data_IF_178810931729
#
_entry.id   IF_178810931729
#
_cell.length_a   1.000
_cell.length_b   1.000
_cell.length_c   1.000
_cell.angle_alpha   90.00
_cell.angle_beta   90.00
_cell.angle_gamma   90.00
#
_symmetry.space_group_name_H-M   'P 1'
#
loop_
_entity.id
_entity.type
_entity.pdbx_description
1 polymer ?
#
# COMPACT_ATOMS: atom_id res chain seq x y z
N UNK A 1 27.14 3.70 18.05
CA UNK A 1 26.94 2.40 17.72
C UNK A 1 27.12 2.50 16.01
N UNK A 2 27.68 2.30 14.96
CA UNK A 2 28.36 2.38 14.04
C UNK A 2 27.57 0.80 13.38
N UNK A 3 26.13 0.96 13.22
CA UNK A 3 25.84 0.31 12.70
C UNK A 3 26.22 -1.04 11.63
N UNK A 4 26.87 -2.06 11.76
CA UNK A 4 27.34 -2.80 10.10
C UNK A 4 26.35 -3.38 9.60
N UNK A 5 26.45 -3.05 8.19
CA UNK A 5 25.37 -3.26 7.24
C UNK A 5 25.05 -4.72 7.17
N UNK A 6 23.86 -4.97 7.22
CA UNK A 6 22.94 -6.61 7.08
C UNK A 6 22.92 -6.52 5.55
N UNK A 7 24.71 -7.22 4.79
CA UNK A 7 23.78 -7.40 3.11
C UNK A 7 23.09 -8.33 3.43
N UNK A 8 21.63 -8.89 2.63
CA UNK A 8 21.47 -10.00 2.65
C UNK A 8 22.66 -10.19 1.05
N UNK A 9 23.12 -11.76 1.36
CA UNK A 9 23.82 -12.13 0.26
C UNK A 9 22.69 -12.72 -0.91
N UNK A 10 23.33 -12.47 -2.10
CA UNK A 10 22.94 -13.60 -3.39
C UNK A 10 21.84 -14.58 -3.13
N UNK A 11 22.71 -15.75 -1.94
CA UNK A 11 22.02 -17.05 -1.54
C UNK A 11 21.24 -16.79 -0.07
N UNK A 12 21.22 -15.42 0.69
CA UNK A 12 20.07 -15.49 2.08
C UNK A 12 18.84 -15.01 0.86
N UNK A 13 18.97 -14.47 -0.25
CA UNK A 13 17.80 -14.20 -1.09
C UNK A 13 16.82 -15.58 -1.85
N UNK A 14 18.41 -16.26 -1.93
CA UNK A 14 17.44 -16.96 -2.74
C UNK A 14 17.14 -18.67 -1.74
N UNK A 15 17.35 -18.49 -0.61
CA UNK A 15 17.08 -19.51 0.31
C UNK A 15 16.59 -19.07 1.30
N UNK A 16 15.05 -18.94 1.81
CA UNK A 16 14.43 -18.78 3.37
C UNK A 16 15.35 -19.30 4.58
N UNK A 17 16.51 -20.14 4.29
CA UNK A 17 17.52 -21.05 5.26
C UNK A 17 18.26 -19.76 6.16
N UNK A 18 18.37 -19.71 7.03
CA UNK A 18 18.99 -19.08 8.07
C UNK A 18 20.42 -18.80 7.42
N UNK A 19 21.25 -17.71 7.16
CA UNK A 19 22.31 -18.11 6.80
C UNK A 19 23.40 -17.63 8.47
N UNK A 20 24.06 -19.21 8.58
CA UNK A 20 24.74 -19.24 9.77
C UNK A 20 25.96 -18.27 9.29
N UNK A 21 26.10 -17.48 10.21
CA UNK A 21 27.26 -16.30 10.59
C UNK A 21 28.01 -15.74 9.50
N UNK A 22 28.49 -14.61 10.11
CA UNK A 22 29.20 -13.21 9.76
C UNK A 22 30.25 -13.81 8.52
N UNK A 23 30.33 -14.85 8.02
CA UNK A 23 32.42 -14.88 7.76
C UNK A 23 32.18 -15.74 6.40
N UNK A 24 31.14 -15.83 5.65
CA UNK A 24 30.71 -16.80 4.62
C UNK A 24 30.26 -15.86 3.25
N UNK A 25 29.71 -14.42 3.36
CA UNK A 25 29.20 -13.54 2.61
C UNK A 25 30.50 -12.83 1.91
N UNK A 26 31.01 -13.49 0.54
CA UNK A 26 32.35 -12.64 -0.47
C UNK A 26 32.34 -10.70 -0.48
N UNK A 27 32.58 -10.40 -0.06
CA UNK A 27 32.77 -8.51 -0.44
C UNK A 27 32.43 -8.52 -1.85
N UNK A 28 31.01 -8.00 -1.70
CA UNK A 28 30.68 -7.02 -2.69
C UNK A 28 31.23 -5.55 -3.19
N UNK A 29 31.94 -5.06 -3.59
CA UNK A 29 32.88 -3.63 -3.74
C UNK A 29 31.45 -2.58 -2.98
N UNK A 30 32.17 -1.84 -2.15
CA UNK A 30 30.62 -0.63 -1.99
C UNK A 30 30.61 0.41 -2.67
N UNK A 31 30.36 0.42 -3.41
CA UNK A 31 29.88 1.57 -3.88
C UNK A 31 29.31 2.33 -2.63
N UNK A 32 29.35 4.02 -2.72
CA UNK A 32 29.52 4.83 -1.52
C UNK A 32 27.31 5.03 -2.33
N UNK A 33 26.82 4.23 -1.25
CA UNK A 33 25.58 4.29 -1.30
C UNK A 33 25.01 5.54 -0.82
N UNK A 34 24.03 6.24 -1.59
CA UNK A 34 23.81 7.86 -1.17
C UNK A 34 22.87 7.13 -0.12
N UNK A 35 22.16 8.12 0.87
CA UNK A 35 21.48 7.83 2.07
C UNK A 35 19.91 8.14 1.43
N UNK A 36 19.53 6.72 2.19
CA UNK A 36 18.04 6.57 1.79
C UNK A 36 17.41 7.25 2.76
N UNK A 37 16.43 7.98 1.57
CA UNK A 37 15.87 9.08 2.78
C UNK A 37 14.48 9.06 2.80
N UNK A 38 13.99 8.08 2.84
CA UNK A 38 12.46 7.56 2.70
C UNK A 38 11.73 7.88 2.96
N UNK A 39 11.73 9.24 3.00
CA UNK A 39 10.38 10.96 2.52
C UNK A 39 10.28 10.59 1.26
N UNK A 40 9.23 10.69 0.77
CA UNK A 40 8.30 10.79 -0.73
C UNK A 40 7.28 11.28 -1.15
N UNK A 41 6.84 11.70 -1.75
CA UNK A 41 5.28 11.37 -2.17
C UNK A 41 5.05 10.52 -2.55
N UNK A 42 3.73 10.17 -2.18
CA UNK A 42 3.60 9.00 -2.24
C UNK A 42 3.64 8.19 -4.06
N UNK A 43 3.47 7.17 -4.23
CA UNK A 43 3.73 6.38 -5.70
C UNK A 43 2.45 6.02 -6.54
N UNK A 44 1.17 6.01 -5.72
CA UNK A 44 -0.51 5.84 -5.89
C UNK A 44 -0.77 7.39 -6.46
N UNK A 45 -0.09 8.20 -6.60
CA UNK A 45 0.32 9.90 -6.76
C UNK A 45 -1.49 10.25 -6.69
N UNK A 46 -2.33 9.59 -8.12
CA UNK A 46 -3.85 10.19 -7.91
C UNK A 46 -4.51 9.35 -6.97
N UNK A 47 -4.27 8.37 -6.57
CA UNK A 47 -5.62 7.22 -5.96
C UNK A 47 -5.87 7.25 -4.45
N UNK A 48 -4.14 7.80 -3.97
CA UNK A 48 -4.13 7.90 -2.50
C UNK A 48 -4.50 9.39 -2.19
N UNK A 49 -5.15 8.78 -0.65
CA UNK A 49 -5.67 10.77 -0.37
C UNK A 49 -4.49 10.93 0.54
N UNK A 50 -3.30 10.07 0.96
CA UNK A 50 -2.26 10.75 1.54
C UNK A 50 -1.33 11.33 0.58
N UNK A 51 -0.93 12.02 0.37
CA UNK A 51 -0.08 12.92 -0.27
C UNK A 51 1.69 12.26 -0.54
N UNK A 52 1.63 12.23 1.04
CA UNK A 52 3.11 11.81 1.79
C UNK A 52 3.34 10.69 2.29
N UNK A 53 4.45 9.79 1.74
CA UNK A 53 4.70 8.52 2.82
C UNK A 53 6.19 8.44 3.14
N UNK A 54 6.15 7.63 4.16
CA UNK A 54 7.27 7.35 4.84
C UNK A 54 7.79 6.15 4.85
N UNK A 55 9.04 5.44 4.31
CA UNK A 55 9.51 3.64 4.29
C UNK A 55 10.76 4.03 5.15
N UNK A 56 10.54 3.22 6.36
CA UNK A 56 11.67 3.05 7.04
C UNK A 56 13.47 2.84 6.90
N UNK A 57 12.88 2.00 5.35
CA UNK A 57 13.85 0.85 4.74
C UNK A 57 13.61 0.88 3.98
N UNK A 58 15.08 0.79 2.60
CA UNK A 58 15.13 0.51 1.08
C UNK A 58 14.14 -0.42 0.97
N UNK A 59 13.63 -1.87 1.60
CA UNK A 59 13.47 -2.99 1.33
C UNK A 59 12.77 -3.63 2.68
N UNK A 60 11.85 -4.04 2.70
CA UNK A 60 11.50 -4.79 3.89
C UNK A 60 11.85 -6.24 4.54
N UNK A 61 12.56 -6.32 5.46
CA UNK A 61 12.89 -7.21 5.95
C UNK A 61 12.30 -8.49 6.49
N UNK A 62 10.87 -8.49 6.08
CA UNK A 62 9.71 -10.23 6.28
C UNK A 62 9.63 -10.98 5.01
N UNK A 63 10.47 -10.68 3.94
CA UNK A 63 10.65 -11.67 2.92
C UNK A 63 9.53 -11.95 2.08
N UNK A 64 7.94 -11.48 2.79
CA UNK A 64 6.93 -12.24 2.13
C UNK A 64 7.58 -12.69 0.33
N UNK A 65 6.88 -14.08 0.21
CA UNK A 65 6.50 -14.33 -1.44
C UNK A 65 6.30 -13.65 -2.33
N UNK A 66 5.28 -13.15 -2.39
CA UNK A 66 4.59 -12.59 -2.74
C UNK A 66 4.57 -11.06 -3.07
N UNK A 67 5.58 -10.59 -2.01
CA UNK A 67 5.90 -8.99 -2.54
C UNK A 67 5.94 -8.59 -3.75
N UNK A 68 5.55 -7.69 -4.19
CA UNK A 68 5.56 -6.55 -4.93
C UNK A 68 6.26 -5.58 -5.42
N UNK A 69 7.27 -4.97 -4.17
CA UNK A 69 7.96 -4.55 -3.75
C UNK A 69 9.31 -5.36 -4.21
N UNK A 70 9.74 -6.18 -3.97
CA UNK A 70 10.87 -7.27 -4.88
C UNK A 70 11.02 -7.07 -6.08
N UNK A 71 9.70 -6.96 -6.79
CA UNK A 71 9.92 -7.45 -8.27
C UNK A 71 10.13 -5.71 -8.61
N UNK A 72 9.63 -4.61 -7.86
CA UNK A 72 9.97 -3.12 -8.85
C UNK A 72 11.33 -2.30 -8.31
N UNK A 73 12.00 -3.42 -6.93
CA UNK A 73 13.72 -2.25 -6.20
C UNK A 73 14.17 -3.26 -6.38
N UNK A 74 14.18 -4.79 -6.37
CA UNK A 74 15.27 -6.08 -6.27
C UNK A 74 16.75 -5.23 -7.85
N UNK A 75 16.38 -4.37 -8.36
CA UNK A 75 17.28 -4.25 -9.75
C UNK A 75 17.91 -3.19 -9.32
N UNK A 76 18.02 -2.84 -8.00
CA UNK A 76 18.40 -1.47 -7.51
C UNK A 76 19.24 -1.68 -6.24
N UNK A 77 18.92 -2.59 -5.45
CA UNK A 77 19.05 -2.02 -4.11
C UNK A 77 19.36 -3.21 -3.52
N UNK A 78 21.28 -4.06 -3.46
CA UNK A 78 20.75 -5.25 -3.29
C UNK A 78 21.30 -5.41 -1.00
N UNK A 79 20.79 -4.28 -0.53
CA UNK A 79 20.67 -3.97 0.86
C UNK A 79 19.82 -3.32 1.49
N UNK A 80 19.62 -4.00 2.48
CA UNK A 80 18.66 -2.71 3.84
C UNK A 80 19.04 -1.68 3.35
N UNK A 81 18.50 -0.84 3.61
CA UNK A 81 19.14 0.45 4.07
C UNK A 81 18.23 1.43 5.01
N UNK A 82 18.48 1.60 6.13
CA UNK A 82 17.30 2.06 7.03
C UNK A 82 17.49 3.86 6.71
N UNK A 83 16.13 3.96 7.34
CA UNK A 83 16.20 5.79 6.81
C UNK A 83 17.26 6.51 7.90
N UNK A 84 17.67 7.33 7.76
CA UNK A 84 18.80 8.40 8.53
C UNK A 84 17.98 8.96 9.40
N UNK A 85 18.59 8.94 11.03
CA UNK A 85 18.26 9.92 11.94
C UNK A 85 18.37 11.41 11.22
N UNK A 86 19.18 12.05 10.55
CA UNK A 86 18.52 13.44 9.63
C UNK A 86 17.38 13.30 9.50
N UNK A 87 16.90 11.85 8.89
CA UNK A 87 15.18 12.38 8.52
C UNK A 87 14.08 12.53 9.45
N UNK A 88 13.84 12.76 10.77
CA UNK A 88 13.76 12.85 11.76
C UNK A 88 13.42 14.28 11.99
N UNK A 89 14.84 15.11 11.86
CA UNK A 89 15.07 16.76 12.05
C UNK A 89 14.64 16.79 10.51
N UNK A 90 14.90 16.58 9.67
CA UNK A 90 13.76 17.05 8.61
C UNK A 90 12.45 16.86 8.80
N UNK A 91 11.23 15.92 9.19
CA UNK A 91 10.39 16.08 9.31
C UNK A 91 10.08 16.97 10.11
N UNK A 92 10.60 16.67 11.76
CA UNK A 92 10.62 17.73 12.16
C UNK A 92 10.18 19.35 11.65
N UNK A 93 11.27 19.78 10.46
CA UNK A 93 11.45 20.51 10.42
C UNK A 93 10.43 21.08 8.98
N UNK A 94 9.60 20.51 8.26
CA UNK A 94 8.28 19.70 7.75
C UNK A 94 7.39 20.68 8.56
N UNK A 95 7.26 19.79 10.03
CA UNK A 95 5.70 19.65 10.88
C UNK A 95 6.09 20.83 11.53
N UNK A 96 6.88 21.66 12.00
CA UNK A 96 7.01 22.94 12.53
C UNK A 96 7.11 23.77 11.63
N UNK A 97 6.93 23.47 10.80
CA UNK A 97 7.04 24.82 9.66
C UNK A 97 8.25 25.85 9.25
N UNK A 98 9.51 25.14 10.18
CA UNK A 98 10.57 26.43 10.80
C UNK A 98 11.48 25.79 9.04
N UNK A 99 11.38 24.85 8.46
CA UNK A 99 12.29 24.60 7.08
C UNK A 99 11.59 25.04 5.99
N UNK A 100 12.82 26.33 5.86
CA UNK A 100 12.32 27.33 4.16
C UNK A 100 12.65 26.67 2.94
N UNK A 101 13.64 25.25 3.14
CA UNK A 101 13.89 24.33 2.07
C UNK A 101 12.48 24.52 1.05
N UNK A 102 12.81 24.46 -0.61
CA UNK A 102 11.49 24.64 -1.21
C UNK A 102 11.24 22.63 -0.62
N UNK A 103 12.00 21.88 -0.82
CA UNK A 103 11.11 20.72 -0.64
C UNK A 103 10.08 20.75 0.71
N UNK A 104 10.55 21.35 1.83
CA UNK A 104 9.35 21.23 2.88
C UNK A 104 8.65 22.18 2.60
N UNK A 105 8.81 23.21 1.79
CA UNK A 105 7.63 23.77 1.51
C UNK A 105 6.67 23.44 0.60
N UNK A 106 6.95 22.44 0.01
CA UNK A 106 6.26 21.49 -1.10
C UNK A 106 5.97 20.12 0.09
N UNK A 107 6.17 19.34 0.75
CA UNK A 107 5.81 18.49 2.02
C UNK A 107 4.47 19.36 2.35
N UNK A 108 5.09 20.76 2.75
CA UNK A 108 3.71 21.19 3.76
C UNK A 108 2.36 21.49 2.94
N UNK A 109 2.65 21.76 1.53
CA UNK A 109 1.70 22.38 0.26
C UNK A 109 1.20 20.83 0.70
N UNK A 110 1.42 19.92 0.51
CA UNK A 110 0.65 18.62 -0.12
C UNK A 110 -0.04 18.16 1.31
N UNK A 111 0.26 18.11 2.31
CA UNK A 111 0.23 17.62 3.16
C UNK A 111 -1.38 19.42 3.91
N UNK A 112 -1.09 20.05 3.65
CA UNK A 112 -2.45 21.13 3.94
C UNK A 112 -2.38 21.55 5.01
N UNK A 113 -1.14 21.71 5.72
CA UNK A 113 -0.02 22.46 6.76
C UNK A 113 -0.91 24.46 6.79
N UNK A 114 -1.15 24.68 5.94
CA UNK A 114 -1.91 26.22 5.81
C UNK A 114 -3.65 26.32 5.91
N UNK A 115 -4.13 24.96 5.68
CA UNK A 115 -5.59 24.55 5.14
C UNK A 115 -5.64 23.38 6.24
N UNK A 116 -5.92 23.36 7.06
CA UNK A 116 -6.08 22.17 7.87
C UNK A 116 -7.41 21.94 7.70
N UNK A 117 -8.30 21.04 8.31
CA UNK A 117 -9.59 20.50 8.05
C UNK A 117 -10.28 21.04 9.72
N UNK A 118 -11.36 21.47 9.57
CA UNK A 118 -12.06 22.01 10.30
C UNK A 118 -11.68 21.46 12.10
N UNK A 119 -11.27 20.36 12.51
CA UNK A 119 -10.99 19.75 13.70
C UNK A 119 -9.15 20.70 13.69
N UNK A 120 -8.62 21.18 12.94
CA UNK A 120 -7.18 21.58 12.82
C UNK A 120 -6.17 20.78 12.86
N UNK A 121 -6.81 19.25 12.18
CA UNK A 121 -5.25 18.40 11.93
C UNK A 121 -4.91 19.01 9.79
N UNK A 122 -3.87 18.70 10.23
CA UNK A 122 -3.08 18.77 8.49
C UNK A 122 -3.28 17.43 8.04
N UNK A 123 -3.33 17.07 6.60
CA UNK A 123 -3.59 16.07 6.21
C UNK A 123 -2.85 14.64 6.53
N UNK A 124 -2.87 13.40 6.49
CA UNK A 124 -2.12 12.25 7.27
C UNK A 124 -0.92 12.18 6.42
N UNK A 125 0.25 11.49 6.88
CA UNK A 125 1.40 10.86 6.30
C UNK A 125 0.94 9.77 6.72
N UNK A 126 1.48 8.66 5.12
CA UNK A 126 1.14 7.40 5.51
C UNK A 126 2.61 6.81 5.87
N UNK A 127 3.14 6.36 7.11
CA UNK A 127 3.95 5.15 7.41
C UNK A 127 4.40 3.62 6.86
N UNK A 128 4.76 3.21 5.48
CA UNK A 128 5.28 2.07 5.95
C UNK A 128 4.23 1.54 4.15
N UNK A 129 4.73 2.41 3.07
CA UNK A 129 4.18 2.05 1.75
C UNK A 129 4.92 1.37 1.06
N UNK A 130 6.28 0.82 1.14
CA UNK A 130 7.33 -0.44 0.20
C UNK A 130 7.93 -0.96 1.18
N UNK A 131 8.13 -0.44 2.51
CA UNK A 131 8.77 -1.32 3.35
C UNK A 131 7.87 -1.27 5.17
N UNK A 132 7.88 -2.77 5.77
CA UNK A 132 7.36 -2.65 6.99
C UNK A 132 7.87 -1.71 8.22
N UNK A 133 7.40 -1.05 8.74
CA UNK A 133 8.01 0.51 9.52
C UNK A 133 7.58 -0.05 11.03
N UNK A 134 7.57 -1.69 11.24
CA UNK A 134 7.57 -2.45 12.64
C UNK A 134 8.63 -3.56 12.85
N UNK A 135 9.05 -3.56 11.28
CA UNK A 135 10.34 -4.75 11.54
C UNK A 135 11.14 -5.00 12.40
N UNK A 136 11.91 -6.51 12.59
CA UNK A 136 12.84 -6.72 13.10
C UNK A 136 13.99 -5.61 13.70
N UNK A 137 13.84 -4.99 12.82
CA UNK A 137 15.09 -4.14 12.27
C UNK A 137 15.05 -2.75 12.77
N UNK A 138 13.77 -1.88 13.04
CA UNK A 138 12.82 -1.09 13.93
C UNK A 138 13.08 -1.33 15.77
N UNK A 139 13.08 -2.70 16.12
CA UNK A 139 12.57 -3.22 17.42
C UNK A 139 14.40 -3.08 18.08
N UNK A 140 15.23 -2.48 16.88
CA UNK A 140 16.65 -2.42 17.34
C UNK A 140 16.79 -0.86 17.13
N UNK A 141 15.84 -0.46 16.92
CA UNK A 141 16.66 1.05 16.21
C UNK A 141 15.79 1.95 17.13
N UNK A 142 14.54 1.81 17.63
CA UNK A 142 13.27 2.49 18.22
C UNK A 142 13.05 4.19 17.24
N UNK A 143 13.20 3.71 15.63
CA UNK A 143 13.48 5.11 15.30
C UNK A 143 11.47 5.70 15.38
N UNK A 144 10.96 5.11 15.14
CA UNK A 144 9.87 4.88 15.57
C UNK A 144 9.14 5.82 16.97
N UNK A 145 9.86 4.98 18.08
CA UNK A 145 9.36 5.64 18.96
C UNK A 145 10.07 7.44 18.87
N UNK A 146 10.96 7.94 18.51
CA UNK A 146 10.93 9.10 17.88
C UNK A 146 10.52 9.89 17.54
N UNK A 147 10.08 9.16 16.29
CA UNK A 147 9.11 9.89 15.68
C UNK A 147 7.39 10.38 16.31
N UNK A 148 7.41 9.17 16.73
CA UNK A 148 5.68 9.33 17.47
C UNK A 148 5.64 10.56 18.19
N UNK A 149 6.69 10.54 19.13
CA UNK A 149 7.38 12.33 19.96
C UNK A 149 7.14 13.44 19.32
N UNK A 150 7.83 13.08 17.45
CA UNK A 150 7.44 14.45 16.55
C UNK A 150 5.88 14.35 16.23
N UNK A 151 5.34 13.39 16.17
CA UNK A 151 4.10 13.04 15.74
C UNK A 151 3.16 13.91 16.84
N UNK A 152 3.11 13.40 18.29
CA UNK A 152 2.59 14.14 18.85
C UNK A 152 2.82 15.76 18.95
N UNK A 153 3.89 15.72 19.31
CA UNK A 153 4.22 17.52 18.82
C UNK A 153 3.78 18.33 18.06
N UNK A 154 3.54 18.08 16.90
CA UNK A 154 3.02 18.95 15.81
C UNK A 154 1.93 18.41 15.79
N UNK A 155 0.85 17.63 16.69
CA UNK A 155 -0.21 17.05 15.95
C UNK A 155 -1.21 16.59 14.63
N UNK A 156 0.17 15.67 13.77
CA UNK A 156 0.74 15.40 13.03
C UNK A 156 0.19 13.86 12.64
N UNK A 157 -1.36 13.89 12.05
CA UNK A 157 -1.89 12.47 11.70
C UNK A 157 -1.19 11.34 10.61
N UNK A 158 -1.00 9.93 11.51
CA UNK A 158 -0.16 9.32 10.78
C UNK A 158 -1.21 7.68 10.44
N UNK A 159 -1.63 7.38 9.39
CA UNK A 159 -1.68 6.55 8.77
C UNK A 159 -0.77 5.47 8.73
N UNK A 160 -0.78 4.22 9.30
CA UNK A 160 0.40 3.08 9.22
C UNK A 160 0.01 1.78 8.96
N UNK A 161 0.61 1.00 7.74
CA UNK A 161 0.80 -0.31 7.46
C UNK A 161 1.51 -0.60 7.53
N UNK A 162 1.25 -1.88 8.79
CA UNK A 162 2.06 -3.13 9.29
C UNK A 162 2.10 -4.81 9.54
N UNK A 163 3.01 -5.26 9.53
CA UNK A 163 2.42 -6.78 9.36
C UNK A 163 3.27 -6.89 11.15
N UNK A 164 4.25 -5.94 11.42
CA UNK A 164 4.97 -6.35 12.82
C UNK A 164 3.83 -6.72 13.97
N UNK A 165 4.74 -6.74 15.36
CA UNK A 165 4.16 -7.02 16.45
C UNK A 165 4.37 -6.06 17.56
N UNK A 166 5.33 -4.91 17.47
CA UNK A 166 6.04 -4.34 18.34
C UNK A 166 4.86 -3.55 19.09
N UNK A 167 3.92 -3.61 18.56
CA UNK A 167 2.53 -3.14 19.80
C UNK A 167 1.93 -4.40 20.44
N UNK A 168 2.94 -5.83 20.76
CA UNK A 168 3.02 -6.06 21.85
C UNK A 168 3.65 -5.86 22.96
N UNK A 169 5.01 -4.81 22.53
CA UNK A 169 5.85 -4.31 23.31
C UNK A 169 5.59 -3.08 24.24
N UNK A 170 5.13 -3.05 25.42
CA UNK A 170 4.74 -1.47 26.55
C UNK A 170 5.49 -0.41 25.65
N UNK A 171 6.73 -0.32 25.32
CA UNK A 171 7.14 0.59 24.73
C UNK A 171 6.34 1.65 23.39
N UNK A 172 6.16 0.71 22.75
CA UNK A 172 5.41 1.08 21.50
C UNK A 172 4.02 1.56 21.48
N UNK A 173 3.41 0.44 22.78
CA UNK A 173 1.88 1.08 22.97
C UNK A 173 2.18 2.20 23.79
N UNK A 174 3.43 2.72 24.86
CA UNK A 174 3.21 4.38 25.44
C UNK A 174 3.63 4.87 24.46
N UNK A 175 4.07 4.59 23.58
CA UNK A 175 4.18 5.94 22.17
C UNK A 175 3.28 6.47 21.71
N UNK A 176 1.96 5.66 21.53
CA UNK A 176 0.93 6.32 21.12
C UNK A 176 -0.37 6.10 21.82
N UNK A 177 0.03 5.81 23.47
CA UNK A 177 -1.59 5.84 24.28
C UNK A 177 -2.01 7.41 24.52
N UNK A 178 -0.84 8.27 24.25
CA UNK A 178 -0.83 10.25 24.86
C UNK A 178 -1.87 10.91 23.97
N UNK A 179 -2.09 10.70 22.49
CA UNK A 179 -2.79 10.89 21.41
C UNK A 179 -3.11 9.87 20.78
N UNK A 180 -3.65 8.99 20.88
CA UNK A 180 -4.03 7.97 20.13
C UNK A 180 -5.08 8.15 18.92
N UNK A 181 -5.57 9.67 19.12
CA UNK A 181 -6.33 9.95 17.88
C UNK A 181 -5.77 10.02 16.68
N UNK A 182 -3.98 10.64 16.69
CA UNK A 182 -3.15 10.88 15.89
C UNK A 182 -2.85 9.35 15.12
N UNK A 183 -3.17 8.53 15.55
CA UNK A 183 -2.46 6.90 14.61
C UNK A 183 -3.95 6.80 14.22
N UNK A 184 -3.87 5.55 12.86
CA UNK A 184 -4.66 4.73 12.40
C UNK A 184 -3.71 3.66 12.04
N UNK A 185 -3.97 2.70 12.46
CA UNK A 185 -2.93 1.08 12.49
C UNK A 185 -3.67 0.25 11.40
N UNK A 186 -3.21 0.06 10.57
CA UNK A 186 -4.29 -0.91 9.26
C UNK A 186 -2.57 -2.12 8.97
N UNK A 187 -3.35 -3.55 9.97
CA UNK A 187 -2.88 -4.71 9.64
C UNK A 187 -2.59 -5.47 8.67
N UNK A 188 -1.39 -5.86 8.01
CA UNK A 188 -1.87 -6.90 6.80
C UNK A 188 -1.90 -7.77 7.73
N UNK A 189 -3.29 -8.92 7.27
CA UNK A 189 -3.54 -9.87 7.45
C UNK A 189 -4.32 -10.77 6.19
N UNK A 190 -3.16 -11.75 5.76
CA UNK A 190 -4.05 -12.12 4.38
C UNK A 190 -4.72 -14.07 4.56
N UNK A 191 -4.49 -14.33 5.76
CA UNK A 191 -5.21 -15.62 5.96
C UNK A 191 -5.39 -15.85 7.62
N UNK A 192 -6.28 -16.35 8.22
CA UNK A 192 -6.64 -16.30 9.77
C UNK A 192 -5.19 -17.76 10.40
N UNK A 193 -4.70 -18.59 9.34
CA UNK A 193 -3.80 -19.55 9.61
C UNK A 193 -2.42 -19.40 9.33
N UNK A 194 -1.66 -19.58 10.40
CA UNK A 194 -0.65 -19.14 11.07
C UNK A 194 0.57 -20.54 10.89
N UNK A 195 0.01 -21.48 10.14
CA UNK A 195 0.91 -22.20 9.74
C UNK A 195 1.13 -21.99 8.60
N UNK A 196 0.27 -21.32 7.61
CA UNK A 196 0.59 -20.93 5.96
C UNK A 196 1.39 -19.56 6.31
N UNK A 197 0.87 -18.93 6.80
CA UNK A 197 1.22 -17.56 7.51
C UNK A 197 2.72 -17.44 7.51
N UNK A 198 3.31 -18.58 8.48
CA UNK A 198 4.82 -18.81 8.62
C UNK A 198 5.60 -19.37 7.51
N UNK A 199 4.51 -19.80 6.49
CA UNK A 199 5.70 -20.70 5.12
C UNK A 199 5.42 -18.97 4.02
N UNK A 200 4.30 -18.47 3.62
CA UNK A 200 4.12 -17.80 3.14
C UNK A 200 5.36 -16.06 3.19
N UNK A 201 4.92 -15.96 4.60
CA UNK A 201 5.93 -14.50 5.25
C UNK A 201 6.92 -15.39 6.01
N UNK A 202 8.12 -15.53 5.75
CA UNK A 202 8.52 -16.35 6.66
C UNK A 202 9.43 -15.74 7.87
N UNK A 203 9.56 -14.50 7.68
CA UNK A 203 10.00 -13.62 9.01
C UNK A 203 9.01 -12.12 9.22
N UNK A 204 7.96 -12.48 8.99
CA UNK A 204 6.63 -11.75 9.19
C UNK A 204 6.22 -12.48 10.96
N UNK A 205 5.43 -11.87 11.73
CA UNK A 205 4.87 -12.40 12.61
C UNK A 205 3.53 -13.31 12.47
N UNK A 206 2.69 -13.98 13.14
CA UNK A 206 1.75 -14.51 12.75
C UNK A 206 0.11 -13.78 12.59
N UNK A 207 -0.72 -14.64 12.38
CA UNK A 207 -1.79 -14.03 11.84
C UNK A 207 -2.39 -13.48 13.67
N UNK A 208 -2.06 -14.56 14.35
CA UNK A 208 -2.94 -14.60 15.55
C UNK A 208 -1.92 -13.13 16.39
N UNK A 209 -0.37 -13.42 16.37
CA UNK A 209 0.07 -11.83 16.57
C UNK A 209 -0.60 -10.75 16.43
N UNK A 210 -0.57 -10.49 14.97
CA UNK A 210 -1.00 -9.49 14.53
C UNK A 210 -2.88 -8.79 15.31
N UNK A 211 -3.21 -9.45 15.34
CA UNK A 211 -4.59 -9.71 16.00
C UNK A 211 -4.48 -9.29 17.47
N UNK A 212 -3.61 -9.52 17.74
CA UNK A 212 -3.67 -9.35 19.04
C UNK A 212 -2.76 -7.38 19.52
N UNK A 213 -1.88 -7.74 18.70
CA UNK A 213 -1.68 -6.14 18.17
C UNK A 213 -2.62 -5.13 18.25
N UNK A 214 -3.89 -5.25 17.20
CA UNK A 214 -4.73 -4.51 17.05
C UNK A 214 -5.55 -4.66 18.05
N UNK A 215 -6.16 -5.78 19.13
CA UNK A 215 -6.66 -5.75 20.55
C UNK A 215 -5.90 -4.73 21.42
N UNK A 216 -4.56 -5.01 21.28
CA UNK A 216 -3.73 -3.75 22.46
C UNK A 216 -4.26 -2.47 21.83
N UNK A 217 -4.04 -2.29 20.44
CA UNK A 217 -3.65 -0.83 20.23
C UNK A 217 -5.31 -0.56 20.10
N UNK A 218 -6.73 -0.77 20.44
CA UNK A 218 -8.25 -0.77 20.40
C UNK A 218 -8.59 -0.46 21.82
N UNK A 219 -7.55 -1.21 22.72
CA UNK A 219 -7.58 -1.07 24.37
C UNK A 219 -7.07 0.01 24.57
N UNK A 220 -6.23 1.01 23.83
CA UNK A 220 -6.01 2.28 23.80
C UNK A 220 -6.59 2.92 23.12
N UNK A 221 -7.81 3.65 22.61
CA UNK A 221 -8.60 4.15 21.95
C UNK A 221 -7.76 4.79 20.41
N UNK A 222 -6.77 3.59 19.88
CA UNK A 222 -6.08 3.99 18.71
C UNK A 222 -6.97 3.01 17.93
N UNK A 223 -6.85 3.79 16.38
CA UNK A 223 -8.13 3.23 15.52
C UNK A 223 -7.73 2.15 14.62
N UNK A 224 -7.92 1.25 14.27
CA UNK A 224 -7.42 -0.25 13.58
C UNK A 224 -8.10 -0.43 12.61
N UNK A 225 -7.61 -1.08 11.52
CA UNK A 225 -8.52 -1.96 10.38
C UNK A 225 -7.56 -2.95 10.26
N UNK A 226 -8.43 -3.79 9.34
CA UNK A 226 -8.29 -5.16 8.84
C UNK A 226 -7.31 -4.82 7.35
N UNK A 227 -6.35 -5.08 6.60
CA UNK A 227 -6.08 -4.66 5.55
C UNK A 227 -5.69 -6.01 4.82
N UNK A 228 -6.69 -6.65 4.29
CA UNK A 228 -6.71 -7.68 3.33
C UNK A 228 -6.32 -7.63 2.44
N UNK A 229 -4.34 -7.36 2.14
CA UNK A 229 -3.78 -6.90 0.88
C UNK A 229 -2.02 -8.03 1.08
N UNK A 230 -1.95 -8.43 -0.01
CA UNK A 230 -3.17 -9.14 -1.16
C UNK A 230 -3.88 -9.91 -0.69
N UNK A 231 -5.06 -10.59 -1.54
CA UNK A 231 -5.42 -11.33 -1.67
C UNK A 231 -4.71 -12.70 -3.01
N UNK A 232 -4.80 -13.59 -2.30
CA UNK A 232 -4.19 -15.01 -3.13
C UNK A 232 -4.88 -15.79 -3.25
N UNK A 233 -5.13 -16.38 -4.66
CA UNK A 233 -5.78 -17.80 -4.55
C UNK A 233 -4.94 -19.04 -3.70
N UNK A 234 -5.58 -19.84 -2.76
CA UNK A 234 -5.32 -21.17 -2.00
C UNK A 234 -4.71 -20.45 -0.76
N UNK A 235 -4.91 -18.99 -0.28
CA UNK A 235 -4.14 -18.11 0.54
C UNK A 235 -5.47 -17.41 1.53
N UNK A 236 -6.29 -16.62 0.88
CA UNK A 236 -6.86 -15.59 1.15
C UNK A 236 -8.71 -16.40 0.85
N UNK A 237 -8.77 -16.87 -0.21
CA UNK A 237 -10.10 -17.60 -0.02
C UNK A 237 -10.38 -18.62 0.96
N UNK A 238 -9.33 -19.89 1.00
CA UNK A 238 -9.62 -21.26 1.59
C UNK A 238 -8.00 -21.59 1.86
N UNK A 239 -7.75 -22.28 3.22
CA UNK A 239 -6.72 -23.06 3.62
C UNK A 239 -6.93 -24.30 4.02
N UNK A 240 -6.20 -25.20 3.94
CA UNK A 240 -6.63 -27.07 4.53
C UNK A 240 -7.60 -26.53 5.98
N UNK A 241 -7.15 -25.51 7.06
CA UNK A 241 -7.49 -25.45 8.48
C UNK A 241 -8.53 -24.21 8.15
N UNK A 242 -8.50 -23.42 6.90
CA UNK A 242 -9.91 -22.47 6.82
C UNK A 242 -10.47 -22.38 5.31
N UNK A 243 -11.71 -23.47 5.25
CA UNK A 243 -12.56 -23.51 3.66
C UNK A 243 -12.84 -22.12 3.39
N UNK A 244 -12.92 -20.67 4.45
CA UNK A 244 -13.54 -19.54 3.92
C UNK A 244 -12.60 -18.70 4.58
N UNK A 245 -11.23 -19.03 4.45
CA UNK A 245 -10.27 -17.92 5.62
C UNK A 245 -10.34 -16.09 5.12
N UNK A 246 -11.22 -15.84 4.43
CA UNK A 246 -11.23 -14.27 4.27
C UNK A 246 -12.58 -13.91 5.45
N UNK A 247 -13.44 -15.25 5.54
CA UNK A 247 -14.59 -14.73 6.67
C UNK A 247 -14.01 -15.06 7.93
N UNK A 248 -13.01 -15.87 7.85
CA UNK A 248 -12.62 -16.09 9.41
C UNK A 248 -11.63 -14.71 9.72
N UNK A 249 -10.93 -14.55 8.90
CA UNK A 249 -10.20 -13.29 9.13
C UNK A 249 -11.00 -12.09 9.76
N UNK A 250 -11.96 -11.77 8.48
CA UNK A 250 -12.98 -10.68 9.30
C UNK A 250 -13.35 -10.85 10.33
N UNK A 251 -14.41 -11.96 10.73
CA UNK A 251 -14.62 -11.94 12.49
C UNK A 251 -13.54 -11.71 12.93
N UNK A 252 -12.39 -12.62 13.29
CA UNK A 252 -11.56 -12.40 14.22
C UNK A 252 -10.77 -10.82 14.26
N UNK A 253 -10.84 -9.98 13.03
CA UNK A 253 -10.41 -9.03 12.92
C UNK A 253 -11.21 -7.90 13.33
N UNK A 254 -12.69 -8.00 13.20
CA UNK A 254 -13.83 -7.38 14.20
C UNK A 254 -13.92 -7.78 15.89
N UNK A 255 -13.56 -8.67 16.14
CA UNK A 255 -12.92 -9.19 17.22
C UNK A 255 -12.28 -8.69 17.92
N UNK A 256 -10.62 -8.58 17.40
CA UNK A 256 -9.82 -7.38 17.43
C UNK A 256 -10.25 -5.87 17.79
N UNK A 257 -11.20 -5.48 17.08
CA UNK A 257 -11.43 -3.91 17.53
C UNK A 257 -11.53 -3.16 15.63
N UNK A 258 -11.10 -4.08 14.79
CA UNK A 258 -11.30 -3.41 13.46
C UNK A 258 -12.06 -2.48 13.38
N UNK A 259 -12.51 -1.30 12.71
CA UNK A 259 -13.34 -0.65 12.55
C UNK A 259 -13.34 -0.39 10.71
N UNK A 260 -12.29 -0.74 10.27
CA UNK A 260 -11.87 -0.82 9.02
C UNK A 260 -11.60 -2.01 8.11
N UNK A 261 -11.82 -1.99 6.41
CA UNK A 261 -11.61 -3.12 5.86
C UNK A 261 -10.31 -2.62 5.03
N UNK A 262 -9.68 -2.88 4.51
CA UNK A 262 -8.28 -2.28 2.81
C UNK A 262 -8.18 -3.81 2.05
N UNK A 263 -8.67 -4.05 0.93
CA UNK A 263 -8.74 -5.05 0.16
C UNK A 263 -8.11 -5.16 -1.57
N UNK A 264 -7.53 -5.48 -1.71
CA UNK A 264 -7.05 -5.97 -3.03
C UNK A 264 -6.65 -6.84 -3.47
N UNK A 265 -6.32 -7.56 -4.89
CA UNK A 265 -5.98 -9.01 -4.99
C UNK A 265 -4.47 -8.37 -5.31
N UNK A 266 -4.00 -9.75 -5.71
CA UNK A 266 -2.60 -9.49 -5.50
C UNK A 266 -2.08 -9.46 -6.85
N UNK A 267 -1.16 -8.43 -6.90
CA UNK A 267 -0.56 -8.55 -8.68
C UNK A 267 0.57 -8.33 -8.57
N UNK A 268 1.09 -7.93 -9.44
CA UNK A 268 2.68 -7.52 -10.12
C UNK A 268 3.03 -7.28 -11.21
N UNK A 269 3.51 -6.14 -10.59
CA UNK A 269 3.99 -5.13 -11.98
C UNK A 269 4.83 -5.62 -12.64
N UNK A 270 4.50 -5.14 -14.09
CA UNK A 270 5.10 -5.73 -14.98
C UNK A 270 5.45 -7.54 -15.68
N UNK A 271 6.34 -7.53 -15.57
CA UNK A 271 6.71 -8.97 -15.24
C UNK A 271 7.76 -9.80 -14.90
N UNK A 272 7.25 -10.76 -14.17
CA UNK A 272 8.01 -11.21 -13.57
C UNK A 272 9.56 -11.60 -13.53
N UNK A 273 10.18 -10.61 -12.87
CA UNK A 273 11.90 -10.89 -12.43
C UNK A 273 12.15 -12.59 -12.21
N UNK A 274 13.34 -12.85 -12.47
CA UNK A 274 13.45 -14.19 -12.12
C UNK A 274 13.37 -14.48 -10.72
N UNK A 275 13.64 -13.65 -9.93
CA UNK A 275 13.51 -14.11 -8.46
C UNK A 275 12.18 -14.10 -8.19
N UNK A 276 11.02 -13.08 -8.82
CA UNK A 276 10.01 -12.71 -8.06
C UNK A 276 9.04 -14.04 -9.01
N UNK A 277 9.79 -14.85 -9.78
CA UNK A 277 8.85 -16.48 -10.51
C UNK A 277 9.66 -17.41 -9.02
N UNK A 278 10.81 -17.56 -8.65
CA UNK A 278 11.58 -18.51 -7.91
C UNK A 278 10.68 -18.73 -6.53
N UNK A 279 10.45 -17.06 -6.18
CA UNK A 279 9.44 -16.59 -4.89
C UNK A 279 8.15 -18.00 -4.88
N UNK A 280 7.46 -17.04 -6.59
CA UNK A 280 6.49 -17.89 -7.24
C UNK A 280 6.12 -19.38 -7.02
N UNK A 281 7.68 -19.55 -7.76
CA UNK A 281 7.31 -21.10 -7.41
C UNK A 281 7.65 -22.22 -6.59
N UNK A 282 7.56 -21.36 -5.23
CA UNK A 282 7.87 -22.18 -3.87
C UNK A 282 6.36 -21.93 -3.57
N UNK A 283 5.69 -20.43 -3.61
CA UNK A 283 4.17 -19.98 -3.06
C UNK A 283 3.69 -21.28 -3.55
N UNK A 284 4.22 -21.57 -4.96
CA UNK A 284 2.60 -22.49 -5.74
C UNK A 284 3.17 -23.81 -5.06
N UNK A 285 3.83 -24.51 -4.66
CA UNK A 285 4.11 -25.72 -3.47
C UNK A 285 3.60 -25.77 -2.09
N UNK A 286 3.67 -24.20 -1.67
CA UNK A 286 2.89 -24.16 -0.42
C UNK A 286 1.20 -24.38 -0.20
N UNK A 287 1.20 -23.55 -1.85
CA UNK A 287 -0.96 -23.58 -1.89
C UNK A 287 -1.28 -24.92 -2.64
N UNK A 288 -0.32 -26.21 -3.45
CA UNK A 288 -0.68 -27.01 -3.44
C UNK A 288 -1.85 -26.10 -5.33
N UNK A 289 -1.42 -24.77 -5.58
CA UNK A 289 -1.97 -23.74 -7.22
C UNK A 289 -0.93 -24.09 -7.74
N UNK A 290 -1.10 -23.85 -9.51
CA UNK A 290 0.21 -23.52 -9.85
C UNK A 290 0.20 -21.99 -10.52
N UNK A 291 0.00 -20.91 -9.27
CA UNK A 291 -0.07 -19.76 -9.33
C UNK A 291 0.29 -18.73 -10.70
N UNK A 292 1.80 -19.23 -11.09
CA UNK A 292 2.12 -18.61 -11.77
C UNK A 292 1.58 -18.21 -13.66
N UNK A 293 1.04 -19.45 -13.65
CA UNK A 293 -0.16 -19.89 -14.26
C UNK A 293 -1.06 -19.58 -14.62
N UNK A 294 -1.85 -19.38 -13.32
CA UNK A 294 -3.29 -18.71 -13.09
C UNK A 294 -3.30 -17.30 -12.95
N UNK A 295 -2.01 -16.89 -13.24
CA UNK A 295 -1.70 -14.91 -13.06
C UNK A 295 -2.47 -14.18 -14.46
N UNK A 296 -3.17 -13.91 -15.05
CA UNK A 296 -3.09 -13.87 -16.68
C UNK A 296 -2.25 -12.51 -16.65
N UNK A 297 -1.90 -12.25 -17.56
CA UNK A 297 -1.22 -10.88 -18.07
C UNK A 297 -2.25 -9.97 -18.87
N UNK A 298 -2.35 -8.52 -18.56
CA UNK A 298 -2.97 -7.71 -19.39
C UNK A 298 -2.33 -7.19 -21.17
N UNK A 299 -3.35 -7.96 -21.87
CA UNK A 299 -2.72 -7.70 -23.28
C UNK A 299 -1.28 -7.94 -23.75
N UNK A 300 -0.55 -7.30 -24.74
CA UNK A 300 0.96 -7.64 -25.58
C UNK A 300 2.08 -6.85 -24.01
N UNK A 301 1.63 -5.81 -24.20
CA UNK A 301 2.39 -5.21 -23.16
C UNK A 301 2.41 -4.87 -22.12
N UNK A 302 2.08 -5.71 -20.92
CA UNK A 302 1.72 -5.13 -19.60
C UNK A 302 1.88 -4.51 -18.88
N UNK A 303 1.01 -3.72 -18.13
CA UNK A 303 1.56 -3.44 -16.96
C UNK A 303 1.57 -4.04 -15.54
N UNK A 304 0.73 -5.36 -15.67
CA UNK A 304 0.93 -5.91 -14.70
C UNK A 304 -0.01 -7.37 -14.82
N UNK A 305 0.57 -8.69 -13.76
CA UNK A 305 -0.19 -9.53 -13.91
C UNK A 305 -1.07 -9.58 -13.20
N UNK A 306 -2.64 -10.03 -13.34
CA UNK A 306 -3.75 -10.26 -12.35
C UNK A 306 -3.95 -11.72 -12.20
N UNK A 307 -4.73 -12.23 -11.28
CA UNK A 307 -5.33 -13.34 -10.94
C UNK A 307 -7.10 -13.55 -12.36
N UNK A 308 -7.54 -14.85 -12.48
CA UNK A 308 -8.33 -14.92 -13.64
C UNK A 308 -9.58 -13.48 -13.26
N UNK A 309 -10.38 -13.38 -13.91
CA UNK A 309 -11.21 -12.18 -13.51
C UNK A 309 -12.21 -13.04 -12.94
N UNK A 310 -12.80 -13.84 -13.31
CA UNK A 310 -14.09 -15.03 -11.99
C UNK A 310 -13.41 -14.67 -10.63
N UNK A 311 -12.09 -15.61 -10.61
CA UNK A 311 -11.66 -15.94 -9.02
C UNK A 311 -11.67 -14.17 -8.63
N UNK A 312 -11.27 -13.54 -9.03
CA UNK A 312 -11.27 -11.67 -8.63
C UNK A 312 -12.60 -11.30 -8.21
N UNK A 313 -13.56 -11.45 -9.23
CA UNK A 313 -14.72 -11.39 -9.18
C UNK A 313 -15.33 -11.74 -7.81
N UNK A 314 -15.52 -13.35 -7.84
CA UNK A 314 -15.88 -13.61 -6.78
C UNK A 314 -15.35 -13.44 -5.08
N UNK A 315 -14.04 -13.14 -4.69
CA UNK A 315 -13.51 -13.11 -3.65
C UNK A 315 -13.73 -11.42 -3.39
N UNK A 316 -13.69 -10.56 -4.53
CA UNK A 316 -14.18 -9.19 -4.00
C UNK A 316 -15.48 -8.97 -3.75
N UNK A 317 -16.41 -10.11 -4.17
CA UNK A 317 -18.11 -9.52 -3.69
C UNK A 317 -17.92 -10.69 -2.01
N UNK A 318 -17.49 -11.54 -2.03
CA UNK A 318 -17.38 -12.16 -1.15
C UNK A 318 -16.65 -11.53 0.32
N UNK A 319 -15.57 -11.06 0.10
CA UNK A 319 -15.20 -10.35 1.13
C UNK A 319 -15.83 -8.75 1.46
N UNK A 320 -16.47 -8.47 0.15
CA UNK A 320 -17.53 -7.04 0.46
C UNK A 320 -18.53 -7.32 1.36
N UNK A 321 -19.02 -8.22 1.06
CA UNK A 321 -20.64 -8.87 1.95
C UNK A 321 -20.43 -9.56 3.14
N UNK A 322 -19.17 -9.87 3.07
CA UNK A 322 -18.78 -10.01 4.75
C UNK A 322 -18.22 -9.56 5.49
N UNK A 323 -17.93 -8.16 4.97
CA UNK A 323 -17.28 -6.92 5.82
C UNK A 323 -18.77 -5.92 6.46
N UNK A 324 -19.69 -6.02 5.10
CA UNK A 324 -20.75 -5.58 5.54
C UNK A 324 -21.68 -5.87 6.37
N UNK A 325 -21.70 -7.50 6.68
CA UNK A 325 -22.21 -7.82 8.08
C UNK A 325 -22.00 -7.73 9.30
N UNK A 326 -20.46 -7.15 9.15
CA UNK A 326 -20.08 -6.80 10.46
C UNK A 326 -20.04 -5.06 10.91
N UNK A 327 -20.84 -4.41 9.81
CA UNK A 327 -20.73 -2.74 9.75
C UNK A 327 -19.41 -2.08 9.36
N UNK A 328 -18.45 -2.81 8.67
CA UNK A 328 -16.53 -2.41 8.24
C UNK A 328 -16.61 -1.58 7.60
N UNK A 329 -16.23 -0.38 7.68
CA UNK A 329 -15.97 1.02 7.01
C UNK A 329 -15.02 0.16 5.63
N UNK A 330 -15.70 0.29 4.33
CA UNK A 330 -15.20 -0.27 3.14
C UNK A 330 -14.24 0.43 2.36
N UNK A 331 -12.86 0.33 2.38
CA UNK A 331 -12.04 0.98 1.08
C UNK A 331 -11.46 -0.06 0.40
N UNK A 332 -11.90 0.22 -0.99
CA UNK A 332 -10.92 -0.77 -2.31
C UNK A 332 -10.08 -0.52 -2.76
N UNK A 333 -8.74 -0.98 -2.61
CA UNK A 333 -7.56 -0.29 -3.46
C UNK A 333 -7.38 -0.82 -4.79
N UNK A 334 -8.20 -1.89 -5.64
CA UNK A 334 -8.12 -2.29 -6.48
C UNK A 334 -8.84 -1.27 -7.90
N UNK A 335 -8.12 -1.13 -8.32
CA UNK A 335 -8.52 0.23 -9.29
C UNK A 335 -9.71 -0.17 -10.25
N UNK A 336 -10.10 -1.63 -10.66
CA UNK A 336 -11.10 -1.85 -11.51
C UNK A 336 -12.43 -2.35 -10.70
N UNK A 337 -11.97 -2.41 -9.29
CA UNK A 337 -13.45 -2.75 -8.34
C UNK A 337 -13.75 -1.92 -7.20
N UNK A 338 -13.36 -0.12 -7.64
CA UNK A 338 -14.20 0.90 -7.07
C UNK A 338 -15.48 0.83 -6.64
N UNK A 339 -16.24 0.16 -7.56
CA UNK A 339 -17.40 -0.07 -7.16
C UNK A 339 -18.02 -0.51 -6.03
N UNK A 340 -17.56 -1.54 -4.92
CA UNK A 340 -17.54 -1.82 -3.94
C UNK A 340 -16.54 -1.18 -2.34
N UNK A 341 -15.88 -0.23 -3.23
CA UNK A 341 -15.74 0.83 -2.23
C UNK A 341 -17.15 1.81 -1.61
N UNK A 342 -16.80 2.32 -0.35
CA UNK A 342 -18.06 3.04 0.41
C UNK A 342 -17.45 4.25 0.67
N UNK A 343 -16.23 4.91 0.81
CA UNK A 343 -15.00 5.76 1.14
C UNK A 343 -14.62 6.22 0.12
N UNK A 344 -13.96 7.63 0.15
CA UNK A 344 -13.27 8.29 -0.63
C UNK A 344 -11.97 7.52 -0.84
N UNK A 345 -11.74 6.92 0.56
CA UNK A 345 -10.01 6.00 0.50
C UNK A 345 -10.04 5.08 1.04
N UNK A 346 -9.15 4.56 -0.30
CA UNK A 346 -8.42 2.78 -0.42
C UNK A 346 -7.98 2.16 1.04
N UNK A 347 -8.15 2.91 2.43
CA UNK A 347 -7.95 2.64 3.84
C UNK A 347 -8.98 2.63 4.73
N UNK A 348 -10.23 2.79 4.21
CA UNK A 348 -11.33 2.71 4.37
C UNK A 348 -11.63 3.54 6.03
N UNK A 349 -11.00 5.17 5.62
CA UNK A 349 -11.52 6.21 6.50
C UNK A 349 -12.46 7.19 5.66
N UNK A 350 -13.44 7.43 6.49
CA UNK A 350 -14.54 8.03 5.93
C UNK A 350 -14.26 9.73 6.18
N UNK A 351 -15.40 10.34 5.32
CA UNK A 351 -15.27 11.87 5.02
C UNK A 351 -15.04 12.43 6.21
N UNK A 352 -15.93 12.03 7.26
CA UNK A 352 -16.69 12.99 8.50
C UNK A 352 -15.41 12.36 9.12
N UNK A 353 -14.66 11.59 9.19
CA UNK A 353 -13.69 11.08 10.39
C UNK A 353 -12.79 12.81 10.90
N UNK A 354 -12.88 12.82 12.06
CA UNK A 354 -12.43 14.30 12.66
C UNK A 354 -11.08 14.48 12.62
N UNK A 355 -9.93 13.18 12.41
CA UNK A 355 -8.58 13.30 12.23
C UNK A 355 -8.03 13.36 10.88
N UNK A 356 -9.07 11.95 10.19
CA UNK A 356 -8.25 11.95 8.95
C UNK A 356 -9.06 11.92 7.61
N UNK A 357 -10.65 12.39 7.83
CA UNK A 357 -11.09 12.84 7.15
C UNK A 357 -11.08 13.72 6.50
N UNK A 358 -11.67 14.47 5.19
CA UNK A 358 -11.75 15.69 4.64
C UNK A 358 -10.88 15.82 2.91
N UNK A 359 -9.81 14.96 3.69
CA UNK A 359 -8.96 14.74 2.16
C UNK A 359 -8.95 13.96 1.15
N UNK A 360 -10.21 13.11 1.42
CA UNK A 360 -10.24 12.44 -0.14
C UNK A 360 -10.26 13.10 -0.94
N UNK A 361 -11.05 13.92 -0.95
CA UNK A 361 -11.52 14.83 -2.18
C UNK A 361 -10.71 14.68 -3.48
N UNK A 362 -9.78 15.14 -3.33
CA UNK A 362 -8.68 15.16 -4.45
C UNK A 362 -7.85 13.07 -4.43
N UNK A 363 -8.67 12.39 -4.05
CA UNK A 363 -7.91 10.99 -4.62
C UNK A 363 -8.90 10.76 -5.96
N UNK A 364 -8.56 9.87 -6.54
CA UNK A 364 -9.48 9.25 -7.67
C UNK A 364 -10.39 8.57 -7.15
N UNK A 365 -10.07 7.62 -5.93
CA UNK A 365 -11.38 7.06 -5.52
C UNK A 365 -12.23 7.72 -4.80
N UNK A 366 -12.38 8.86 -4.50
CA UNK A 366 -13.19 9.80 -4.11
C UNK A 366 -13.85 9.83 -5.48
N UNK A 367 -13.36 10.41 -6.32
CA UNK A 367 -14.25 11.50 -8.02
C UNK A 367 -14.54 10.09 -8.46
N UNK A 368 -14.25 8.56 -8.58
CA UNK A 368 -14.84 7.61 -8.73
C UNK A 368 -16.26 7.32 -8.39
N UNK A 369 -15.89 7.48 -6.86
CA UNK A 369 -17.06 7.17 -6.32
C UNK A 369 -18.71 8.51 -6.47
N UNK A 370 -18.03 9.73 -6.73
CA UNK A 370 -19.07 11.19 -7.26
C UNK A 370 -19.77 10.46 -8.37
N UNK A 371 -18.80 9.68 -9.50
CA UNK A 371 -19.31 9.94 -11.04
C UNK A 371 -19.96 8.22 -10.89
N UNK A 372 -20.01 7.70 -9.98
CA UNK A 372 -20.44 6.37 -10.09
C UNK A 372 -21.96 6.48 -9.48
N UNK A 373 -22.42 7.81 -7.73
CA UNK A 373 -23.39 7.93 -7.23
C UNK A 373 -24.28 9.20 -8.57
N UNK A 374 -23.35 10.23 -9.13
CA UNK A 374 -23.85 11.21 -9.85
C UNK A 374 -23.83 11.36 -11.12
N UNK A 375 -23.47 10.02 -11.84
CA UNK A 375 -23.36 10.04 -13.55
C UNK A 375 -22.16 11.03 -13.61
N UNK A 376 -21.57 12.07 -12.86
CA UNK A 376 -20.71 12.82 -13.41
C UNK A 376 -19.59 12.43 -14.27
N UNK A 377 -19.18 12.86 -15.78
CA UNK A 377 -17.85 12.33 -16.21
C UNK A 377 -17.10 12.95 -15.92
N UNK A 378 -15.97 12.37 -15.49
CA UNK A 378 -14.63 12.45 -15.06
C UNK A 378 -13.38 13.24 -16.29
N UNK A 379 -13.08 14.24 -16.00
CA UNK A 379 -11.61 14.62 -16.58
C UNK A 379 -10.60 14.15 -15.94
N UNK A 380 -9.58 14.82 -16.60
CA UNK A 380 -8.10 14.26 -15.35
C UNK A 380 -8.22 15.01 -14.43
N UNK A 381 -8.43 16.38 -14.52
CA UNK A 381 -8.61 17.79 -13.95
C UNK A 381 -8.87 16.95 -12.41
N UNK A 382 -9.84 16.16 -12.62
CA UNK A 382 -11.29 16.15 -11.08
C UNK A 382 -10.28 15.34 -10.27
N UNK A 383 -9.72 14.54 -10.83
CA UNK A 383 -8.56 13.49 -10.02
C UNK A 383 -6.72 13.48 -9.89
N UNK A 384 -6.54 14.81 -10.66
CA UNK A 384 -4.99 15.72 -10.61
C UNK A 384 -5.03 16.67 -9.19
N UNK A 385 -4.53 15.82 -8.44
CA UNK A 385 -3.92 16.60 -7.29
C UNK A 385 -3.32 18.16 -7.48
N UNK A 386 -3.60 19.06 -6.52
CA UNK A 386 -3.01 20.54 -6.78
C UNK A 386 -1.16 20.08 -6.92
N UNK A 387 -0.74 19.21 -5.95
CA UNK A 387 0.99 18.97 -6.15
C UNK A 387 1.64 18.25 -7.06
N UNK A 388 0.92 17.73 -7.94
CA UNK A 388 1.05 16.86 -9.06
C UNK A 388 1.43 16.78 -10.44
N UNK A 389 1.40 18.93 -10.21
CA UNK A 389 2.04 19.71 -11.26
C UNK A 389 3.56 20.05 -10.80
N UNK A 390 3.89 19.79 -10.02
CA UNK A 390 5.39 20.21 -9.38
C UNK A 390 6.47 19.59 -10.20
N UNK A 391 7.06 20.24 -10.65
CA UNK A 391 8.10 19.49 -11.24
C UNK A 391 9.36 18.96 -10.40
N UNK A 392 9.68 19.52 -9.47
CA UNK A 392 10.41 19.01 -8.33
C UNK A 392 10.04 17.67 -7.78
N UNK A 393 8.40 17.33 -8.03
CA UNK A 393 8.14 15.77 -7.42
C UNK A 393 8.85 14.87 -8.27
N UNK A 394 9.54 15.35 -9.85
CA UNK A 394 10.06 14.11 -10.85
C UNK A 394 11.15 13.55 -10.24
N UNK A 395 11.80 14.46 -9.41
CA UNK A 395 13.14 14.19 -9.13
C UNK A 395 13.47 13.67 -7.64
N UNK A 396 11.86 13.70 -6.77
CA UNK A 396 12.08 13.17 -5.92
C UNK A 396 10.89 11.77 -5.50
N UNK A 397 9.99 11.49 -6.40
CA UNK A 397 9.75 10.51 -6.88
C UNK A 397 10.92 9.41 -7.06
N UNK A 398 11.35 8.53 -6.02
CA UNK A 398 12.67 7.92 -6.08
C UNK A 398 12.77 7.36 -7.94
N UNK A 399 13.69 7.71 -8.59
CA UNK A 399 13.86 7.09 -9.89
C UNK A 399 13.94 5.65 -10.16
N UNK A 400 13.90 5.21 -8.65
CA UNK A 400 14.60 4.23 -8.37
C UNK A 400 12.87 2.77 -8.43
N UNK A 401 11.56 3.42 -7.55
CA UNK A 401 10.76 2.53 -7.98
C UNK A 401 9.48 2.98 -8.56
N UNK A 402 9.56 1.44 -9.10
CA UNK A 402 8.25 1.50 -9.71
C UNK A 402 8.43 2.13 -11.53
N UNK A 403 7.81 1.51 -12.59
CA UNK A 403 7.84 2.13 -14.00
C UNK A 403 7.36 3.28 -14.03
N UNK A 404 6.99 3.78 -12.96
CA UNK A 404 5.67 5.29 -13.12
C UNK A 404 6.67 6.33 -12.48
N UNK A 405 8.20 5.73 -11.76
CA UNK A 405 8.93 6.72 -11.72
C UNK A 405 9.93 6.84 -12.66
N UNK A 406 10.26 5.56 -13.61
CA UNK A 406 11.00 6.06 -14.57
C UNK A 406 10.36 6.60 -15.85
N UNK A 407 8.97 6.83 -15.89
CA UNK A 407 8.30 7.41 -16.72
C UNK A 407 8.18 8.57 -16.42
N UNK A 408 8.09 9.24 -15.48
CA UNK A 408 7.48 10.59 -14.75
C UNK A 408 9.40 11.79 -15.12
N UNK A 409 10.42 10.68 -15.02
CA UNK A 409 11.51 11.20 -15.09
C UNK A 409 12.31 11.45 -16.38
N UNK A 410 11.32 10.75 -17.55
CA UNK A 410 11.54 11.28 -19.05
C UNK A 410 10.92 11.83 -19.32
N UNK A 411 9.59 12.16 -18.85
CA UNK A 411 8.52 13.12 -19.26
C UNK A 411 7.75 13.86 -18.91
N UNK A 412 8.18 14.62 -17.18
CA UNK A 412 7.61 15.92 -16.90
C UNK A 412 7.28 15.46 -15.68
N UNK A 413 6.31 16.06 -14.76
CA UNK A 413 5.35 16.19 -13.71
C UNK A 413 4.26 14.81 -13.85
N UNK A 414 4.15 14.54 -12.81
CA UNK A 414 2.72 13.61 -12.85
C UNK A 414 1.86 13.98 -13.72
N UNK A 415 1.09 15.45 -13.20
CA UNK A 415 -0.21 15.89 -14.47
C UNK A 415 0.10 15.73 -15.76
N UNK A 416 1.47 15.90 -16.22
CA UNK A 416 1.47 16.09 -17.52
C UNK A 416 1.81 14.36 -17.76
N UNK A 417 2.17 13.64 -17.27
CA UNK A 417 2.57 11.94 -17.19
C UNK A 417 0.55 11.67 -17.54
N UNK A 418 -0.31 12.03 -16.64
CA UNK A 418 -1.66 11.63 -16.46
C UNK A 418 -1.91 11.98 -17.83
N UNK A 419 -1.76 13.40 -18.44
CA UNK A 419 -2.90 13.96 -19.27
C UNK A 419 -2.18 13.30 -20.78
N UNK A 420 -0.94 13.00 -20.87
CA UNK A 420 -0.69 12.26 -21.72
C UNK A 420 -1.26 10.14 -21.84
N UNK A 421 -1.48 10.08 -20.65
CA UNK A 421 -2.06 8.56 -20.35
C UNK A 421 -3.66 8.95 -20.28
N UNK A 422 -4.31 9.61 -20.50
CA UNK A 422 -5.67 9.83 -19.99
C UNK A 422 -6.38 10.36 -21.50
N UNK A 423 -5.68 11.23 -21.84
CA UNK A 423 -5.89 11.50 -23.48
C UNK A 423 -5.50 10.57 -24.65
N UNK A 424 -5.21 9.72 -24.27
CA UNK A 424 -4.44 8.30 -25.36
C UNK A 424 -5.34 6.91 -24.91
N UNK A 425 -6.32 6.72 -24.84
CA UNK A 425 -7.30 5.21 -24.16
C UNK A 425 -6.82 4.48 -25.20
N UNK A 426 -6.37 3.99 -26.40
CA UNK A 426 -5.03 2.84 -26.87
C UNK A 426 -3.96 2.71 -26.37
N UNK A 427 -3.30 3.51 -25.21
CA UNK A 427 -2.29 3.14 -24.62
C UNK A 427 -2.49 2.30 -23.23
N UNK A 428 -1.61 1.20 -23.26
CA UNK A 428 -1.42 0.28 -22.08
C UNK A 428 -1.70 1.25 -21.23
N UNK A 429 -1.47 2.19 -20.21
CA UNK A 429 -1.89 2.21 -19.07
C UNK A 429 -2.58 3.67 -18.46
N UNK A 430 -3.73 4.12 -19.87
CA UNK A 430 -4.51 4.71 -20.21
C UNK A 430 -5.75 4.45 -18.78
N UNK A 431 -6.84 5.07 -18.73
CA UNK A 431 -7.75 4.75 -17.68
C UNK A 431 -8.25 3.81 -18.07
N UNK A 432 -8.71 3.66 -19.07
CA UNK A 432 -9.69 2.45 -19.96
C UNK A 432 -8.75 1.35 -18.84
N UNK A 433 -7.23 1.12 -19.30
CA UNK A 433 -6.94 -0.59 -19.00
C UNK A 433 -6.43 -0.58 -18.11
N UNK A 434 -5.90 1.17 -17.06
CA UNK A 434 -6.02 0.97 -15.40
C UNK A 434 -7.01 0.38 -14.62
N UNK A 435 -8.73 0.76 -14.87
CA UNK A 435 -9.36 0.42 -14.46
C UNK A 435 -10.19 -0.61 -14.97
N UNK A 436 -9.75 -1.80 -15.88
CA UNK A 436 -9.91 -2.39 -16.74
C UNK A 436 -11.54 -2.63 -17.19
N UNK A 437 -11.65 -1.67 -17.82
CA UNK A 437 -12.99 -1.19 -18.28
C UNK A 437 -14.22 -0.77 -18.05
N UNK A 438 -13.87 -0.11 -16.16
CA UNK A 438 -14.55 0.33 -15.40
C UNK A 438 -14.62 1.76 -15.87
N UNK A 439 -13.76 2.23 -16.33
CA UNK A 439 -13.85 3.59 -16.84
C UNK A 439 -13.84 3.66 -18.22
N UNK A 440 -14.66 4.30 -18.86
CA UNK A 440 -14.35 4.06 -20.55
C UNK A 440 -14.84 5.64 -21.44
N UNK A 441 -14.20 5.62 -21.96
CA UNK A 441 -13.89 7.18 -23.16
C UNK A 441 -15.57 7.66 -23.31
N UNK A 442 -15.79 8.71 -23.36
CA UNK A 442 -17.12 8.80 -23.52
C UNK A 442 -17.20 9.97 -24.91
N UNK A 443 -16.77 11.23 -24.49
CA UNK A 443 -16.23 12.13 -25.29
C UNK A 443 -15.17 13.26 -25.41
N UNK A 444 -14.78 13.84 -26.04
CA UNK A 444 -13.76 14.98 -26.48
C UNK A 444 -14.13 16.36 -26.53
N UNK A 445 -13.33 17.11 -25.78
CA UNK A 445 -13.74 18.72 -25.92
C UNK A 445 -12.88 19.38 -26.91
N UNK A 446 -13.37 20.38 -27.35
CA UNK A 446 -12.45 21.53 -28.10
C UNK A 446 -11.35 21.46 -27.66
N UNK A 447 -10.44 21.29 -26.21
CA UNK A 447 -9.21 21.92 -26.57
C UNK A 447 -8.61 19.99 -26.40
N UNK A 448 -9.30 19.02 -26.91
CA UNK A 448 -8.49 17.49 -26.70
C UNK A 448 -8.56 16.93 -25.40
N UNK A 449 -9.26 16.94 -24.71
CA UNK A 449 -8.95 16.51 -23.29
C UNK A 449 -11.08 15.50 -23.27
N UNK A 450 -9.85 14.08 -23.17
CA UNK A 450 -11.24 12.94 -22.87
C UNK A 450 -11.87 13.06 -22.18
N UNK A 451 -13.26 12.80 -21.96
CA UNK A 451 -13.70 12.61 -20.83
C UNK A 451 -14.56 11.37 -21.23
N UNK A 452 -14.26 10.69 -19.61
CA UNK A 452 -14.70 9.00 -19.25
C UNK A 452 -16.31 9.01 -18.47
N UNK A 453 -16.83 8.17 -18.56
CA UNK A 453 -17.74 7.56 -17.79
C UNK A 453 -17.59 6.76 -16.87
N UNK A 454 -18.07 6.57 -15.61
CA UNK A 454 -17.80 5.31 -14.85
C UNK A 454 -19.17 4.25 -14.63
N UNK A 455 -18.64 3.84 -15.34
CA UNK A 455 -19.38 2.62 -15.19
C UNK A 455 -19.60 0.82 -14.53
N UNK A 456 -18.32 0.88 -13.78
CA UNK A 456 -18.30 -0.14 -12.47
C UNK A 456 -17.51 -1.27 -13.54
N UNK A 457 -17.57 -2.75 -12.96
CA UNK A 457 -17.49 -3.87 -13.75
C UNK A 457 -18.94 -4.81 -13.68
N UNK A 458 -19.50 -5.24 -14.68
CA UNK A 458 -20.55 -6.02 -14.03
C UNK A 458 -20.10 -7.88 -13.92
N UNK A 459 -20.79 -7.97 -12.69
CA UNK A 459 -20.79 -9.20 -12.13
C UNK A 459 -21.25 -10.01 -12.99
N UNK A 460 -20.51 -11.05 -13.61
CA UNK A 460 -20.20 -12.20 -14.83
C UNK A 460 -20.44 -13.99 -14.30
N UNK A 461 -19.85 -13.70 -12.93
CA UNK A 461 -19.95 -15.05 -12.45
C UNK A 461 -21.37 -15.56 -11.37
N UNK A 462 -21.71 -16.42 -11.52
CA UNK A 462 -22.88 -16.51 -10.48
C UNK A 462 -22.61 -16.52 -8.84
N UNK A 463 -23.60 -15.88 -8.24
CA UNK A 463 -23.16 -16.13 -6.49
C UNK A 463 -22.41 -17.24 -6.04
N UNK A 464 -23.17 -18.15 -6.51
CA UNK A 464 -22.91 -19.51 -5.95
C UNK A 464 -21.86 -20.72 -6.25
N UNK A 465 -21.24 -19.77 -7.24
CA UNK A 465 -20.22 -20.50 -7.86
C UNK A 465 -18.66 -20.53 -6.91
N UNK A 466 -18.96 -22.02 -6.69
CA UNK A 466 -17.26 -22.38 -5.95
C UNK A 466 -16.00 -21.72 -6.12
N UNK A 467 -15.40 -20.97 -5.55
CA UNK A 467 -14.05 -20.82 -6.22
C UNK A 467 -12.56 -21.94 -6.80
N UNK A 468 -12.75 -23.16 -6.05
CA UNK A 468 -12.54 -24.22 -7.01
C UNK A 468 -13.14 -25.03 -7.95
N UNK A 469 -14.01 -24.12 -8.53
CA UNK A 469 -14.75 -24.61 -10.10
C UNK A 469 -14.36 -23.66 -10.94
N UNK A 470 -13.48 -22.31 -10.52
CA UNK A 470 -13.17 -21.53 -11.40
C UNK A 470 -11.90 -22.47 -12.21
N UNK A 471 -12.10 -23.11 -13.35
CA UNK A 471 -10.70 -22.89 -14.00
C UNK A 471 -9.96 -22.18 -14.81
#
# INVERSE_FOLDING_TARGET
>A
MRYERMNPCKECMKHSASCGGENTCKQVRQKKLRPYTGIRFTSDGFDCAFPVSIDVHSVCSFGCLYCFAVNTIQGRVNTITPIGEASLSKLEGIFSGKSESKEAQMFRRALKYHDRNENGYPCAVQLGAISDPMDNIERQRGWFLKFAEIVKKYDQPVKISTKGNLFLEKEYLDAVKDKPELFFVTYSIITPDDKVIKEVEPRAPNATERLQCMKNLTDLDVKVGLRLRPMLPGVSDSTPDYPQAYKTLIERSVDAGATAISFECAFVPGRMTEDMQNRWKTLEKIVDKPLVNIYNNFGKNQACMRPPYQWTEQIMHAVYEEAKKHDLVIGVSDPAWKQLTEVGCCCGITEDDPVFGNWQRESATNQLMIARDTGKLLSRHDITPEWASHKSLCGLVNPGVGPTAAYTHRHGTWAEVLSKLWNNPEKERSPLYYFQGALIPVKRDKDGELYYKYQGLKRKTPENTPFWKIN
#
